data_IF_638228909273
#
_entry.id   IF_638228909273
#
_cell.length_a   1.000
_cell.length_b   1.000
_cell.length_c   1.000
_cell.angle_alpha   90.00
_cell.angle_beta   90.00
_cell.angle_gamma   90.00
#
_symmetry.space_group_name_H-M   'P 1'
#
loop_
_entity.id
_entity.type
_entity.pdbx_description
1 polymer ?
#
# COMPACT_ATOMS: atom_id res chain seq x y z
N UNK A 1 36.70 25.84 -63.33
CA UNK A 1 36.95 25.68 -61.80
C UNK A 1 35.70 25.72 -60.89
N UNK A 2 34.53 24.83 -60.62
CA UNK A 2 33.50 24.76 -59.54
C UNK A 2 33.86 24.03 -58.73
N UNK A 3 34.27 24.90 -56.78
CA UNK A 3 34.34 23.74 -56.23
C UNK A 3 32.90 23.42 -55.19
N UNK A 4 32.64 22.34 -55.49
CA UNK A 4 31.47 21.89 -54.51
C UNK A 4 31.47 21.88 -53.21
N UNK A 5 31.08 22.40 -52.39
CA UNK A 5 30.95 21.99 -50.85
C UNK A 5 30.20 21.07 -50.35
N UNK A 6 30.70 20.45 -50.27
CA UNK A 6 29.52 19.26 -49.15
C UNK A 6 29.56 19.48 -47.76
N UNK A 7 28.40 20.00 -47.27
CA UNK A 7 28.12 20.05 -46.45
C UNK A 7 27.92 19.02 -45.38
N UNK A 8 28.34 18.37 -44.06
CA UNK A 8 28.12 17.61 -43.47
C UNK A 8 27.12 18.25 -42.52
N UNK A 9 26.14 17.92 -42.76
CA UNK A 9 24.80 17.80 -41.41
C UNK A 9 25.22 16.88 -40.20
N UNK A 10 25.52 17.20 -39.43
CA UNK A 10 25.57 16.86 -37.78
C UNK A 10 24.38 16.33 -37.18
N UNK A 11 23.80 15.47 -37.31
CA UNK A 11 22.44 14.38 -37.25
C UNK A 11 23.04 14.74 -35.27
N UNK A 12 22.89 15.46 -34.87
CA UNK A 12 22.93 15.48 -33.27
C UNK A 12 21.54 14.53 -32.33
N UNK A 13 21.79 13.00 -32.00
CA UNK A 13 20.91 12.18 -31.34
C UNK A 13 20.70 12.80 -29.71
N UNK A 14 19.83 13.36 -29.46
CA UNK A 14 19.33 13.61 -28.09
C UNK A 14 18.61 12.58 -27.92
N UNK A 15 19.75 11.82 -26.62
CA UNK A 15 19.52 10.81 -25.57
C UNK A 15 18.85 11.45 -25.04
N UNK A 16 17.34 10.86 -24.93
CA UNK A 16 16.57 11.13 -24.10
C UNK A 16 16.87 10.00 -23.69
N UNK A 17 17.34 10.00 -22.01
CA UNK A 17 17.13 9.35 -20.88
C UNK A 17 16.05 9.07 -20.50
N UNK A 18 15.69 8.02 -20.66
CA UNK A 18 14.66 6.90 -19.76
C UNK A 18 15.07 6.75 -18.51
N UNK A 19 14.15 7.70 -17.88
CA UNK A 19 14.71 7.23 -15.86
C UNK A 19 13.65 5.74 -16.04
N UNK A 20 14.96 4.48 -15.66
CA UNK A 20 14.57 3.22 -15.50
C UNK A 20 13.81 3.22 -13.59
N UNK A 21 12.54 3.11 -14.14
CA UNK A 21 11.29 3.22 -12.82
C UNK A 21 12.25 2.07 -11.72
N UNK A 22 12.14 2.47 -10.32
CA UNK A 22 12.83 1.99 -9.28
C UNK A 22 11.37 1.12 -8.55
N UNK A 23 11.70 -0.46 -8.54
CA UNK A 23 10.97 -1.42 -7.84
C UNK A 23 11.06 -1.21 -6.25
N UNK A 24 10.07 -0.87 -5.88
CA UNK A 24 9.95 -0.51 -4.16
C UNK A 24 8.51 -0.27 -3.55
N UNK A 25 8.61 0.00 -2.49
CA UNK A 25 7.43 0.75 -1.94
C UNK A 25 7.31 2.28 -1.96
N UNK A 26 5.85 2.74 -2.80
CA UNK A 26 5.67 3.57 -2.50
C UNK A 26 4.76 4.09 -1.90
N UNK A 27 4.36 5.49 -1.44
CA UNK A 27 3.34 6.12 -0.45
C UNK A 27 3.33 6.96 -0.80
N UNK A 28 1.99 7.74 -0.38
CA UNK A 28 1.61 9.08 -0.64
C UNK A 28 2.44 9.57 -0.10
N UNK A 29 2.70 10.87 -0.11
CA UNK A 29 3.19 12.02 0.99
C UNK A 29 2.34 12.49 2.03
N UNK A 30 2.95 11.96 3.53
CA UNK A 30 2.03 12.24 4.55
C UNK A 30 0.97 11.08 4.85
N UNK A 31 0.96 10.51 3.82
CA UNK A 31 -0.70 9.32 3.76
C UNK A 31 -0.33 7.87 4.56
N UNK A 32 -1.04 7.75 4.83
CA UNK A 32 -1.55 6.02 5.44
C UNK A 32 -1.43 4.88 3.96
N UNK A 33 -1.47 5.22 2.78
CA UNK A 33 -1.31 4.15 2.08
C UNK A 33 -0.25 3.61 1.37
N UNK A 34 0.35 2.69 0.93
CA UNK A 34 1.59 2.12 0.46
C UNK A 34 1.15 0.95 -0.10
N UNK A 35 2.11 0.67 -1.54
CA UNK A 35 1.91 0.11 -2.42
C UNK A 35 3.14 -0.79 -2.73
N UNK A 36 3.54 -1.50 -2.73
CA UNK A 36 4.55 -2.20 -3.56
C UNK A 36 4.56 -2.31 -5.10
N UNK A 37 5.22 -1.94 -5.79
CA UNK A 37 5.18 -1.85 -7.53
C UNK A 37 6.31 -2.10 -7.53
N UNK A 38 6.31 -3.48 -8.75
CA UNK A 38 7.48 -4.36 -9.49
C UNK A 38 7.30 -4.02 -10.99
N UNK A 39 7.86 -3.28 -11.55
CA UNK A 39 8.63 -3.14 -13.12
C UNK A 39 9.20 -4.15 -13.59
N UNK A 40 8.25 -4.20 -14.38
CA UNK A 40 8.77 -4.87 -16.13
C UNK A 40 8.77 -4.52 -17.10
N UNK A 41 9.06 -5.02 -18.80
CA UNK A 41 9.33 -4.33 -19.60
C UNK A 41 8.29 -3.80 -20.16
N UNK A 42 7.01 -4.67 -20.01
CA UNK A 42 5.64 -3.85 -20.34
C UNK A 42 4.47 -3.68 -19.61
N UNK A 43 4.94 -4.35 -18.24
CA UNK A 43 3.81 -4.21 -17.42
C UNK A 43 4.27 -3.53 -16.13
N UNK A 44 3.61 -2.94 -15.02
CA UNK A 44 3.41 -2.28 -13.47
C UNK A 44 2.88 -3.42 -13.32
N UNK A 45 3.60 -4.23 -11.77
CA UNK A 45 2.33 -5.06 -10.72
C UNK A 45 2.51 -4.20 -9.50
N UNK A 46 1.28 -3.91 -8.97
CA UNK A 46 1.09 -3.93 -7.58
C UNK A 46 0.50 -4.91 -6.72
N UNK A 47 1.57 -4.92 -5.70
CA UNK A 47 0.99 -5.57 -4.65
C UNK A 47 0.71 -4.83 -3.08
N UNK A 48 -0.45 -4.83 -3.24
CA UNK A 48 -1.25 -4.51 -1.90
C UNK A 48 -1.60 -5.49 -0.81
N UNK A 49 -2.16 -5.61 0.71
CA UNK A 49 -1.72 -6.62 1.38
C UNK A 49 -3.22 -7.79 0.99
N UNK A 50 -4.38 -7.14 0.12
CA UNK A 50 -5.34 -8.08 -0.20
C UNK A 50 -5.12 -7.95 -1.71
N UNK A 51 -4.65 -7.61 -2.10
CA UNK A 51 -5.02 -7.70 -3.13
C UNK A 51 -3.21 -7.65 -4.27
N UNK A 52 -3.08 -7.67 -5.66
CA UNK A 52 -2.38 -7.86 -6.92
C UNK A 52 -3.08 -7.59 -8.13
N UNK A 53 -2.27 -6.29 -8.41
CA UNK A 53 -3.51 -6.22 -9.95
C UNK A 53 -2.06 -5.46 -10.59
N UNK A 54 -1.98 -6.00 -11.58
CA UNK A 54 -1.06 -6.08 -12.99
C UNK A 54 -1.34 -4.76 -13.95
N UNK A 55 -0.80 -3.94 -14.07
CA UNK A 55 -1.04 -2.72 -15.36
C UNK A 55 0.04 -3.00 -16.44
N UNK A 56 -0.83 -3.02 -17.46
CA UNK A 56 -0.24 -3.09 -18.87
C UNK A 56 0.17 -2.07 -19.51
N UNK A 57 1.52 -1.99 -20.25
CA UNK A 57 1.64 -0.49 -20.76
C UNK A 57 1.15 -0.34 -22.01
N UNK A 58 0.55 0.84 -22.19
CA UNK A 58 -0.30 1.80 -23.28
C UNK A 58 1.11 2.25 -24.26
N UNK A 59 0.50 2.52 -25.32
CA UNK A 59 0.70 3.55 -26.68
C UNK A 59 1.88 5.01 -26.05
N UNK A 60 1.23 5.25 -24.94
CA UNK A 60 1.31 6.32 -24.70
C UNK A 60 2.70 6.12 -23.36
N UNK A 61 2.60 4.91 -22.92
CA UNK A 61 3.79 5.03 -21.89
C UNK A 61 3.11 4.69 -20.53
N UNK A 62 2.05 4.64 -20.50
CA UNK A 62 1.27 4.88 -19.00
C UNK A 62 0.58 3.10 -18.65
N UNK A 63 0.81 3.04 -17.91
CA UNK A 63 0.25 1.40 -17.05
C UNK A 63 -1.15 1.47 -17.35
N UNK A 64 -1.80 0.57 -17.67
CA UNK A 64 -3.47 0.58 -17.05
C UNK A 64 -4.05 -0.75 -16.68
N UNK A 65 -4.92 -1.09 -15.88
CA UNK A 65 -5.59 -1.51 -15.14
C UNK A 65 -7.10 -1.58 -15.54
N UNK A 66 -7.89 -2.53 -15.73
CA UNK A 66 -9.45 -2.50 -15.74
C UNK A 66 -10.08 -3.49 -14.77
N UNK A 67 -10.13 -3.42 -13.67
CA UNK A 67 -10.89 -3.88 -12.25
C UNK A 67 -11.91 -5.05 -13.06
N UNK A 68 -11.56 -6.47 -13.46
CA UNK A 68 -12.91 -7.09 -13.34
C UNK A 68 -13.65 -7.15 -12.89
N UNK A 69 -13.80 -6.77 -11.04
CA UNK A 69 -14.45 -6.94 -10.71
C UNK A 69 -16.05 -5.54 -10.51
N UNK A 70 -15.43 -4.36 -10.87
CA UNK A 70 -16.48 -3.57 -10.92
C UNK A 70 -16.59 -2.78 -12.84
N UNK A 71 -15.15 -3.03 -13.28
CA UNK A 71 -15.20 -2.58 -14.88
C UNK A 71 -14.64 -1.06 -14.85
N UNK A 72 -13.87 -0.38 -13.60
CA UNK A 72 -13.27 0.34 -13.65
C UNK A 72 -11.97 0.61 -14.16
N UNK A 73 -11.29 1.20 -14.71
CA UNK A 73 -10.60 1.75 -15.58
C UNK A 73 -9.32 2.29 -14.67
N UNK A 74 -8.10 1.88 -14.06
CA UNK A 74 -6.93 2.83 -13.23
C UNK A 74 -5.88 3.11 -14.25
N UNK A 75 -5.09 3.72 -14.22
CA UNK A 75 -4.32 4.54 -14.63
C UNK A 75 -2.90 4.98 -13.92
N UNK A 76 -1.82 4.22 -13.86
CA UNK A 76 -0.28 4.73 -13.23
C UNK A 76 0.68 5.50 -14.28
N UNK A 77 0.97 6.65 -14.00
CA UNK A 77 2.10 7.03 -14.74
C UNK A 77 3.33 7.33 -13.66
N UNK A 78 4.43 6.94 -14.68
CA UNK A 78 6.12 7.08 -14.35
C UNK A 78 6.17 8.80 -14.37
N UNK A 79 6.55 9.31 -13.21
CA UNK A 79 7.08 10.68 -13.61
C UNK A 79 8.83 10.93 -13.48
N UNK A 80 9.32 9.58 -12.73
CA UNK A 80 10.55 9.75 -12.81
C UNK A 80 11.06 9.22 -11.90
N UNK A 81 12.17 8.93 -11.25
CA UNK A 81 12.61 6.90 -10.85
C UNK A 81 12.04 7.12 -9.74
N UNK A 82 11.90 7.51 -8.51
CA UNK A 82 11.23 7.59 -7.73
C UNK A 82 9.85 8.09 -7.38
N UNK A 83 8.88 8.72 -8.82
CA UNK A 83 7.73 9.35 -8.33
C UNK A 83 6.77 8.63 -8.97
N UNK A 84 5.59 7.62 -9.28
CA UNK A 84 4.64 7.57 -10.01
C UNK A 84 2.89 8.41 -9.59
N UNK A 85 2.44 8.41 -10.38
CA UNK A 85 1.37 8.62 -10.06
C UNK A 85 -0.10 7.63 -10.21
N UNK A 86 -1.16 8.30 -9.93
CA UNK A 86 -2.30 7.05 -9.85
C UNK A 86 -3.04 8.02 -10.18
N UNK A 87 -4.13 7.33 -11.40
CA UNK A 87 -5.66 8.61 -11.56
C UNK A 87 -6.44 7.13 -12.04
N UNK A 88 -7.49 7.74 -12.56
CA UNK A 88 -8.30 7.04 -12.99
C UNK A 88 -8.87 7.87 -14.85
N UNK A 89 -8.85 7.30 -15.33
CA UNK A 89 -8.68 8.02 -17.41
C UNK A 89 -10.22 8.38 -17.45
N UNK A 90 -10.37 9.45 -18.04
CA UNK A 90 -11.54 10.55 -17.81
C UNK A 90 -11.90 11.00 -17.47
N UNK A 91 -11.83 11.05 -15.67
CA UNK A 91 -12.08 11.62 -14.36
C UNK A 91 -11.09 12.86 -14.15
N UNK A 92 -11.12 14.39 -14.54
CA UNK A 92 -10.75 15.38 -13.98
C UNK A 92 -10.13 15.08 -12.69
N UNK A 93 -8.67 15.97 -11.86
CA UNK A 93 -8.50 15.87 -10.63
C UNK A 93 -8.49 14.78 -10.11
N UNK A 94 -7.96 13.91 -10.75
CA UNK A 94 -7.95 11.80 -10.14
C UNK A 94 -6.61 11.93 -9.34
N UNK A 95 -5.53 12.78 -9.81
CA UNK A 95 -4.40 12.02 -9.40
C UNK A 95 -3.90 12.06 -8.68
N UNK A 96 -3.10 10.72 -7.85
CA UNK A 96 -2.65 10.42 -6.59
C UNK A 96 -1.35 10.72 -6.94
N UNK A 97 -0.51 11.57 -5.94
CA UNK A 97 1.20 10.96 -6.42
C UNK A 97 1.82 10.25 -5.20
N UNK A 98 2.56 9.20 -5.78
CA UNK A 98 3.01 8.27 -4.25
C UNK A 98 4.61 8.06 -4.94
N UNK A 99 5.17 8.28 -3.53
CA UNK A 99 6.83 8.57 -3.86
C UNK A 99 7.62 7.29 -3.09
N UNK A 100 8.52 6.81 -3.61
CA UNK A 100 9.54 5.92 -3.62
C UNK A 100 10.02 6.15 -1.63
N UNK A 101 9.53 5.17 -0.74
CA UNK A 101 10.08 5.30 0.74
C UNK A 101 10.90 4.37 0.68
N UNK A 102 11.38 3.07 -0.08
CA UNK A 102 12.18 2.07 0.46
C UNK A 102 12.24 1.07 -1.15
N UNK A 103 13.35 0.70 -1.77
CA UNK A 103 13.68 -0.13 -1.87
C UNK A 103 13.79 -1.42 -2.06
N UNK A 104 13.40 -2.05 -0.65
CA UNK A 104 13.41 -3.09 0.08
C UNK A 104 11.81 -3.86 0.27
N UNK A 105 11.43 -4.15 -0.97
CA UNK A 105 10.17 -4.73 -1.59
C UNK A 105 10.07 -5.80 -0.62
N UNK A 106 9.24 -5.72 0.27
CA UNK A 106 8.31 -6.75 1.70
C UNK A 106 7.12 -6.57 1.34
N UNK A 107 6.16 -7.45 0.39
CA UNK A 107 5.11 -7.79 0.38
C UNK A 107 4.14 -8.27 1.58
N UNK A 108 3.10 -7.90 1.93
CA UNK A 108 2.31 -9.15 2.74
C UNK A 108 2.00 -9.02 1.19
N UNK A 109 1.50 -10.85 1.39
CA UNK A 109 0.65 -11.31 0.00
C UNK A 109 -0.95 -11.44 0.68
N UNK A 110 -1.73 -11.64 -0.22
CA UNK A 110 -3.18 -11.47 -0.69
C UNK A 110 -3.35 -12.03 0.44
N UNK A 111 -3.25 -13.46 1.01
CA UNK A 111 -3.63 -14.43 1.46
C UNK A 111 -3.63 -14.01 2.93
N UNK A 112 -2.56 -13.17 3.39
CA UNK A 112 -2.49 -12.62 4.97
C UNK A 112 -3.49 -11.33 4.58
N UNK A 113 -3.60 -10.65 4.20
CA UNK A 113 -4.46 -9.39 4.17
C UNK A 113 -5.95 -10.38 4.38
N UNK A 114 -6.41 -11.39 3.41
CA UNK A 114 -7.79 -11.77 3.58
C UNK A 114 -7.62 -12.73 4.75
N UNK A 115 -6.71 -12.76 5.75
CA UNK A 115 -6.71 -13.45 6.91
C UNK A 115 -7.48 -12.83 7.96
N UNK A 116 -6.24 -11.45 7.84
CA UNK A 116 -6.47 -10.83 8.37
C UNK A 116 -8.25 -9.72 8.41
N UNK A 117 -8.94 -9.76 7.40
CA UNK A 117 -10.02 -9.36 7.10
C UNK A 117 -10.94 -10.19 8.20
N UNK A 118 -10.67 -11.69 7.92
CA UNK A 118 -11.13 -12.79 8.44
C UNK A 118 -11.25 -12.45 9.98
N UNK A 119 -10.09 -12.51 10.18
CA UNK A 119 -9.83 -11.85 11.87
C UNK A 119 -10.68 -10.86 12.46
N UNK A 120 -10.75 -9.51 11.63
CA UNK A 120 -11.70 -8.02 11.42
C UNK A 120 -12.74 -8.60 11.51
N UNK A 121 -13.63 -9.32 10.75
CA UNK A 121 -15.26 -9.69 10.70
C UNK A 121 -15.35 -10.57 12.04
N UNK A 122 -14.64 -11.32 12.32
CA UNK A 122 -14.23 -12.51 13.57
C UNK A 122 -14.79 -11.10 15.01
N UNK A 123 -13.65 -10.50 15.30
CA UNK A 123 -13.75 -9.64 15.88
C UNK A 123 -15.29 -8.40 16.00
N UNK A 124 -15.47 -7.71 14.70
CA UNK A 124 -16.65 -7.35 14.78
C UNK A 124 -18.08 -7.96 15.52
N UNK A 125 -17.98 -9.64 14.53
CA UNK A 125 -19.05 -10.37 15.87
C UNK A 125 -18.97 -10.51 17.03
N UNK A 126 -17.78 -10.42 17.64
CA UNK A 126 -18.10 -10.82 18.81
C UNK A 126 -18.55 -9.07 19.66
N UNK A 127 -18.10 -7.97 19.33
CA UNK A 127 -18.04 -6.73 19.74
C UNK A 127 -19.91 -6.41 19.67
N UNK A 128 -20.88 -7.29 18.72
CA UNK A 128 -21.83 -7.41 18.68
C UNK A 128 -22.39 -8.09 19.39
N UNK A 129 -22.15 -9.41 19.85
CA UNK A 129 -22.43 -10.29 21.08
C UNK A 129 -22.10 -10.67 22.25
N UNK A 130 -21.09 -9.48 22.86
CA UNK A 130 -19.98 -9.48 24.09
C UNK A 130 -20.21 -7.97 24.23
N UNK A 131 -21.64 -7.78 24.82
CA UNK A 131 -21.61 -5.81 25.50
C UNK A 131 -20.85 -5.82 26.28
N UNK A 132 -20.02 -7.21 27.50
CA UNK A 132 -19.08 -6.43 28.60
C UNK A 132 -17.81 -6.10 27.91
N UNK A 133 -17.24 -6.48 26.28
CA UNK A 133 -15.86 -6.26 26.23
C UNK A 133 -16.23 -5.79 24.43
N UNK A 134 -17.13 -4.76 24.08
CA UNK A 134 -17.31 -4.18 22.92
C UNK A 134 -16.01 -3.44 22.75
N UNK A 135 -15.63 -2.42 23.51
CA UNK A 135 -14.15 -2.26 23.51
C UNK A 135 -13.30 -3.02 23.12
N UNK A 136 -13.27 -4.10 23.99
CA UNK A 136 -11.98 -4.45 23.74
C UNK A 136 -12.06 -5.49 21.96
N UNK A 137 -13.50 -5.76 21.76
CA UNK A 137 -13.13 -6.36 20.66
C UNK A 137 -13.13 -5.13 18.81
N UNK A 138 -13.75 -4.60 19.55
CA UNK A 138 -13.68 -3.45 18.45
C UNK A 138 -11.89 -3.11 17.98
N UNK A 139 -11.46 -2.55 19.64
CA UNK A 139 -10.30 -2.75 19.07
C UNK A 139 -9.14 -3.51 18.72
N UNK A 140 -9.67 -4.68 19.04
CA UNK A 140 -8.84 -6.34 18.20
C UNK A 140 -9.27 -5.97 16.81
N UNK A 141 -10.90 -5.79 16.27
CA UNK A 141 -11.18 -5.32 15.28
C UNK A 141 -10.54 -4.15 13.75
N UNK A 142 -10.14 -2.99 14.57
CA UNK A 142 -9.72 -2.17 14.00
C UNK A 142 -7.77 -2.77 13.71
N UNK A 143 -6.84 -3.37 15.17
CA UNK A 143 -5.78 -3.57 14.06
C UNK A 143 -5.57 -4.45 13.71
N UNK A 144 -7.34 -5.55 12.89
CA UNK A 144 -6.76 -6.80 12.25
C UNK A 144 -7.12 -6.12 10.89
N UNK A 145 -8.14 -4.47 10.42
CA UNK A 145 -8.36 -4.37 9.44
C UNK A 145 -6.82 -3.35 8.87
N UNK A 146 -6.48 -3.24 9.98
CA UNK A 146 -5.05 -2.21 9.86
C UNK A 146 -3.95 -3.28 9.19
N UNK A 147 -3.71 -4.05 9.60
CA UNK A 147 -3.09 -5.09 9.40
C UNK A 147 -3.50 -5.57 7.46
N UNK A 148 -4.83 -5.65 7.50
CA UNK A 148 -5.56 -5.70 5.91
C UNK A 148 -4.62 -4.98 4.92
N UNK A 149 -4.97 -3.52 5.46
CA UNK A 149 -5.43 -2.43 4.48
C UNK A 149 -4.17 -1.33 4.49
N UNK A 150 -3.55 -1.25 5.50
CA UNK A 150 -2.51 -0.15 5.71
C UNK A 150 -1.09 -0.84 5.68
N UNK A 151 0.14 -0.01 5.23
CA UNK A 151 1.35 -0.69 5.62
C UNK A 151 1.58 -1.00 6.79
N UNK A 152 2.49 -1.84 7.08
CA UNK A 152 3.07 -2.99 8.10
C UNK A 152 3.22 -1.79 9.31
N UNK A 153 4.25 -0.37 8.87
CA UNK A 153 4.49 -0.11 10.10
C UNK A 153 3.47 0.99 10.70
N UNK A 154 2.05 1.78 9.55
CA UNK A 154 1.28 1.75 10.57
C UNK A 154 0.43 0.90 11.34
N UNK A 155 0.30 -0.45 10.68
CA UNK A 155 -0.21 -1.25 11.28
C UNK A 155 0.02 -1.78 12.87
N UNK A 156 1.33 -1.53 12.48
CA UNK A 156 2.06 -1.90 14.12
C UNK A 156 1.93 -0.61 14.99
N UNK A 157 1.85 0.61 14.56
CA UNK A 157 1.46 1.74 15.38
C UNK A 157 -0.34 1.59 16.01
N UNK A 158 -1.11 1.28 14.88
CA UNK A 158 -2.13 0.71 15.23
C UNK A 158 -2.34 -0.24 16.34
N UNK A 159 -2.03 -1.33 16.06
CA UNK A 159 -1.18 -2.29 17.21
C UNK A 159 -1.43 -2.29 18.54
N UNK A 160 -0.08 -1.37 18.43
CA UNK A 160 0.20 -0.40 20.54
C UNK A 160 -1.08 0.33 20.77
N UNK A 161 -1.23 1.27 20.01
CA UNK A 161 -2.78 1.81 20.24
C UNK A 161 -3.66 1.31 21.10
N UNK A 162 -4.43 0.26 19.88
CA UNK A 162 -5.36 -0.67 20.68
C UNK A 162 -4.90 -1.16 21.38
N UNK A 163 -3.86 -2.27 21.73
CA UNK A 163 -3.30 -2.76 23.33
C UNK A 163 -2.95 -1.67 24.09
N UNK A 164 -2.95 -0.73 24.40
CA UNK A 164 -3.28 0.65 25.54
C UNK A 164 -4.48 1.05 25.57
N UNK A 165 -5.19 1.04 24.86
CA UNK A 165 -6.66 1.83 24.93
C UNK A 165 -7.58 0.21 25.56
N UNK A 166 -7.56 -0.96 25.63
CA UNK A 166 -7.91 -2.42 25.73
C UNK A 166 -7.42 -2.65 27.46
N UNK A 167 -6.00 -2.12 27.30
CA UNK A 167 -5.14 -2.28 29.05
C UNK A 167 -6.37 -1.53 29.91
N UNK A 168 -6.44 0.04 29.27
CA UNK A 168 -7.09 0.81 30.02
C UNK A 168 -8.81 0.59 30.23
N UNK A 169 -9.16 0.26 29.50
CA UNK A 169 -10.65 -0.10 29.49
C UNK A 169 -10.66 -1.63 30.17
N UNK A 170 -9.62 -2.18 31.28
CA UNK A 170 -9.31 -3.61 31.85
C UNK A 170 -9.04 -3.24 33.57
N UNK A 171 -9.74 -3.63 34.44
CA UNK A 171 -9.39 -3.64 35.73
C UNK A 171 -9.89 -5.17 36.38
N UNK A 172 -8.70 -6.08 36.67
CA UNK A 172 -7.44 -5.97 36.60
C UNK A 172 -7.16 -5.74 34.68
N UNK A 173 -5.51 -5.83 34.44
CA UNK A 173 -5.61 -5.72 33.28
C UNK A 173 -5.18 -7.25 33.12
N UNK A 174 -5.33 -8.24 31.98
CA UNK A 174 -5.11 -9.41 31.92
C UNK A 174 -3.65 -8.99 31.30
N UNK A 175 -2.89 -10.69 31.95
CA UNK A 175 -0.99 -10.71 31.14
C UNK A 175 -1.15 -10.86 29.70
N UNK A 176 -2.18 -11.53 28.84
CA UNK A 176 -2.22 -11.42 27.74
C UNK A 176 -2.99 -10.65 27.04
N UNK A 177 -2.79 -10.69 25.56
CA UNK A 177 -3.73 -9.98 24.92
C UNK A 177 -5.13 -10.94 24.78
N UNK A 178 -6.23 -10.30 24.77
CA UNK A 178 -7.81 -10.75 24.13
C UNK A 178 -7.35 -11.26 23.12
N UNK A 179 -6.93 -10.62 21.93
CA UNK A 179 -6.88 -11.32 20.54
C UNK A 179 -5.45 -11.04 20.53
N UNK A 180 -4.84 -11.88 20.79
CA UNK A 180 -3.31 -12.80 20.16
C UNK A 180 -3.10 -12.92 18.77
N UNK A 181 -3.95 -13.18 17.98
CA UNK A 181 -3.90 -13.17 16.36
C UNK A 181 -3.51 -11.78 16.02
N UNK A 182 -3.89 -10.96 16.80
CA UNK A 182 -3.81 -9.38 15.93
C UNK A 182 -3.06 -8.83 17.06
N UNK A 183 -3.22 -8.54 17.89
CA UNK A 183 -1.65 -8.05 19.07
C UNK A 183 -1.27 -9.18 19.67
N UNK A 184 -0.06 -8.80 18.61
CA UNK A 184 1.20 -9.35 19.66
C UNK A 184 1.53 -9.72 20.60
N UNK A 185 2.00 -10.63 21.36
CA UNK A 185 2.61 -10.55 22.97
C UNK A 185 3.21 -9.45 23.22
N UNK A 186 4.84 -9.85 22.23
CA UNK A 186 5.71 -7.99 22.59
C UNK A 186 4.68 -6.68 22.37
N UNK A 187 3.70 -6.77 21.80
CA UNK A 187 2.99 -5.46 21.52
C UNK A 187 2.63 -5.48 23.14
N UNK A 188 1.74 -6.58 23.70
CA UNK A 188 1.07 -6.40 24.87
C UNK A 188 1.54 -6.00 26.08
N UNK A 189 2.89 -6.75 25.88
CA UNK A 189 3.67 -6.56 27.58
C UNK A 189 4.22 -4.95 27.38
N UNK A 190 4.49 -4.73 26.14
CA UNK A 190 5.01 -3.38 25.88
C UNK A 190 4.16 -2.19 26.41
N UNK A 191 3.26 -2.50 25.74
CA UNK A 191 1.78 -1.37 26.12
C UNK A 191 1.41 -1.09 27.25
N UNK A 192 1.51 0.63 27.37
CA UNK A 192 1.41 1.23 28.68
C UNK A 192 0.27 0.58 29.62
N UNK A 193 0.06 0.07 30.58
CA UNK A 193 -1.39 0.34 31.24
C UNK A 193 -1.25 1.63 32.39
N UNK A 194 -2.01 1.98 32.37
CA UNK A 194 -2.04 3.37 33.59
C UNK A 194 -3.31 2.81 34.32
#
# INVERSE_FOLDING_TARGET
>A
MKKNILGVIALSVISMCTFAATDGVYAIQNGYYSINVKFAENSLTIVEPNKTSTYLKDMSGNYIFTNPTNNITYGMRVVDDKTIEAYKPGVPNSTTVLTLQSTSAKASSEDKGNQMKALANKYFKLAETDSDNVHTWANCASVALAYSSLSMDKAKEMELQAATLIKLSQSPVANSSPCSEVISNKTWISAPSY
#
